data_IF_375340660058
#
_entry.id   IF_375340660058
#
_cell.length_a   1.000
_cell.length_b   1.000
_cell.length_c   1.000
_cell.angle_alpha   90.00
_cell.angle_beta   90.00
_cell.angle_gamma   90.00
#
_symmetry.space_group_name_H-M   'P 1'
#
loop_
_entity.id
_entity.type
_entity.pdbx_description
1 polymer ?
#
# COMPACT_ATOMS: atom_id res chain seq x y z
N UNK A 1 3.50 16.73 -5.04
CA UNK A 1 4.13 15.01 -5.79
C UNK A 1 3.34 14.30 -4.81
N UNK A 2 3.97 14.02 -3.79
CA UNK A 2 2.82 12.64 -2.70
C UNK A 2 1.60 12.90 -2.97
N UNK A 3 0.99 14.39 -2.71
CA UNK A 3 -0.39 14.52 -2.43
C UNK A 3 -0.87 14.28 -3.90
N UNK A 4 -0.49 14.23 -4.75
CA UNK A 4 -1.16 13.83 -6.08
C UNK A 4 -1.33 12.61 -6.81
N UNK A 5 -0.35 11.80 -5.97
CA UNK A 5 -0.46 9.99 -5.97
C UNK A 5 -1.78 9.89 -5.20
N UNK A 6 -1.92 10.33 -4.35
CA UNK A 6 -3.29 10.12 -2.72
C UNK A 6 -4.76 10.58 -4.36
N UNK A 7 -4.34 11.34 -4.83
CA UNK A 7 -5.44 12.09 -5.39
C UNK A 7 -5.31 11.64 -7.26
N UNK A 8 -4.87 10.64 -7.30
CA UNK A 8 -4.85 10.30 -8.72
C UNK A 8 -6.39 9.21 -9.06
N UNK A 9 -7.12 9.14 -8.85
CA UNK A 9 -8.47 8.92 -9.33
C UNK A 9 -8.90 10.40 -10.20
N UNK A 10 -8.79 11.38 -9.81
CA UNK A 10 -9.21 12.95 -10.08
C UNK A 10 -8.35 13.56 -10.57
N UNK A 11 -7.24 13.29 -10.77
CA UNK A 11 -6.12 14.43 -11.94
C UNK A 11 -5.28 13.55 -12.46
N UNK A 12 -4.74 14.26 -13.46
CA UNK A 12 -4.07 13.80 -14.90
C UNK A 12 -2.84 12.82 -13.97
N UNK A 13 -2.59 11.73 -14.49
CA UNK A 13 -1.01 11.21 -14.10
C UNK A 13 0.36 11.53 -15.18
N UNK A 14 1.29 11.90 -14.64
CA UNK A 14 2.40 12.24 -14.72
C UNK A 14 3.36 10.97 -14.78
N UNK A 15 4.51 10.95 -15.44
CA UNK A 15 5.57 9.68 -15.48
C UNK A 15 5.91 9.83 -13.68
N UNK A 16 6.27 11.26 -12.92
CA UNK A 16 7.00 11.29 -11.90
C UNK A 16 5.59 10.73 -11.00
N UNK A 17 4.46 10.98 -10.70
CA UNK A 17 3.67 10.11 -10.18
C UNK A 17 3.57 8.95 -9.87
N UNK A 18 3.27 8.27 -11.46
CA UNK A 18 3.68 6.87 -11.94
C UNK A 18 4.64 6.34 -11.26
N UNK A 19 5.89 6.75 -11.53
CA UNK A 19 7.09 6.35 -10.88
C UNK A 19 7.31 6.41 -9.24
N UNK A 20 6.50 7.51 -8.58
CA UNK A 20 6.62 7.23 -7.06
C UNK A 20 5.67 6.13 -6.69
N UNK A 21 4.92 6.06 -7.29
CA UNK A 21 3.78 5.08 -6.88
C UNK A 21 4.33 3.67 -7.04
N UNK A 22 5.31 3.11 -7.74
CA UNK A 22 6.53 1.79 -7.85
C UNK A 22 7.10 1.87 -6.87
N UNK A 23 7.47 3.17 -6.68
CA UNK A 23 8.46 3.07 -5.09
C UNK A 23 7.71 2.42 -4.13
N UNK A 24 6.42 3.29 -4.11
CA UNK A 24 5.56 3.01 -3.14
C UNK A 24 5.46 1.58 -2.67
N UNK A 25 5.32 0.70 -4.11
CA UNK A 25 5.11 -1.01 -3.83
C UNK A 25 6.00 -1.51 -3.53
N UNK A 26 7.58 -1.06 -3.79
CA UNK A 26 8.23 -1.88 -3.62
C UNK A 26 8.94 -1.68 -1.75
N UNK A 27 7.61 -0.13 -1.68
CA UNK A 27 8.79 -0.26 0.04
C UNK A 27 7.19 -0.64 1.16
N UNK A 28 6.38 -1.45 0.46
CA UNK A 28 5.57 -1.96 1.87
C UNK A 28 6.16 -2.53 2.98
N UNK A 29 7.11 -3.46 2.68
CA UNK A 29 7.74 -4.56 3.42
C UNK A 29 8.37 -3.44 4.76
N UNK A 30 9.09 -2.47 4.17
CA UNK A 30 9.70 -1.47 4.87
C UNK A 30 8.42 -0.72 5.64
N UNK A 31 7.98 0.21 5.01
CA UNK A 31 6.69 0.70 6.00
C UNK A 31 5.84 -0.23 7.29
N UNK A 32 5.95 -1.41 6.85
CA UNK A 32 5.46 -2.64 7.93
C UNK A 32 6.21 -2.93 8.84
N UNK A 33 7.34 -3.06 8.48
CA UNK A 33 8.65 -3.11 9.54
C UNK A 33 8.58 -1.94 10.56
N UNK A 34 8.46 -0.78 9.91
CA UNK A 34 8.21 0.58 10.12
C UNK A 34 7.36 0.65 11.48
N UNK A 35 6.18 0.41 11.18
CA UNK A 35 5.18 0.03 12.27
C UNK A 35 4.98 -0.23 13.09
N UNK A 36 6.19 -1.63 12.89
CA UNK A 36 6.25 -2.71 14.24
C UNK A 36 7.27 -2.32 14.78
N UNK A 37 8.21 -1.43 14.17
CA UNK A 37 9.66 -1.12 14.91
C UNK A 37 8.73 -0.18 16.00
N UNK A 38 7.92 1.26 15.42
CA UNK A 38 7.14 2.52 16.40
C UNK A 38 6.46 1.30 17.21
N UNK A 39 5.84 0.35 17.42
CA UNK A 39 4.76 -0.37 18.56
C UNK A 39 5.96 -0.39 19.06
N UNK A 40 6.63 -1.50 18.77
CA UNK A 40 7.84 -1.93 19.47
C UNK A 40 8.66 -1.33 20.97
N UNK A 41 9.11 -0.07 19.79
CA UNK A 41 10.06 0.99 20.55
C UNK A 41 9.12 1.67 21.66
N UNK A 42 8.12 2.41 21.24
CA UNK A 42 7.19 3.13 22.04
C UNK A 42 6.55 1.99 23.39
N UNK A 43 6.18 1.14 23.36
CA UNK A 43 5.94 -0.18 24.32
C UNK A 43 6.95 0.05 25.52
N UNK A 44 8.09 0.16 24.87
CA UNK A 44 9.96 -0.49 25.23
C UNK A 44 9.78 0.87 26.43
N UNK A 45 9.55 2.01 25.73
CA UNK A 45 9.84 3.46 26.19
C UNK A 45 9.11 3.43 27.38
N UNK A 46 7.91 3.05 27.04
CA UNK A 46 6.66 3.16 28.11
C UNK A 46 6.51 2.33 29.65
N UNK A 47 8.00 1.46 29.38
CA UNK A 47 8.13 0.46 30.34
C UNK A 47 6.74 -0.78 30.60
N UNK A 48 6.47 -1.33 29.34
CA UNK A 48 5.82 -1.91 29.26
C UNK A 48 6.57 -3.33 28.42
N UNK A 49 7.36 -3.29 28.86
CA UNK A 49 8.39 -4.41 27.80
C UNK A 49 7.71 -6.01 27.63
N UNK A 50 6.39 -6.50 28.71
CA UNK A 50 6.18 -7.67 28.86
C UNK A 50 5.38 -7.71 27.59
N UNK A 51 4.82 -6.87 26.93
CA UNK A 51 3.82 -5.79 25.68
C UNK A 51 4.35 -5.77 24.74
N UNK A 52 5.33 -5.02 24.36
CA UNK A 52 6.59 -5.24 23.58
C UNK A 52 6.83 -6.64 22.72
N UNK A 53 5.71 -7.57 22.84
CA UNK A 53 5.68 -9.01 22.22
C UNK A 53 5.72 -8.42 21.13
N UNK A 54 5.67 -9.51 19.89
CA UNK A 54 5.64 -9.66 18.30
C UNK A 54 3.66 -9.60 18.16
N UNK A 55 3.57 -10.67 19.27
CA UNK A 55 1.84 -10.80 19.02
C UNK A 55 1.21 -9.67 19.25
N UNK A 56 1.76 -8.48 20.25
CA UNK A 56 0.78 -7.43 20.12
C UNK A 56 0.83 -6.12 19.39
N UNK A 57 2.51 -5.95 18.63
CA UNK A 57 2.46 -5.32 17.70
C UNK A 57 1.65 -5.94 16.73
N UNK A 58 1.69 -7.18 16.27
CA UNK A 58 1.65 -7.67 14.77
C UNK A 58 0.04 -7.87 15.16
N UNK A 59 -0.87 -8.45 16.07
CA UNK A 59 -2.23 -8.47 16.26
C UNK A 59 -2.77 -7.65 15.95
N UNK A 60 -3.14 -6.65 17.27
CA UNK A 60 -3.93 -5.69 17.68
C UNK A 60 -4.03 -4.68 16.32
N UNK A 61 -2.90 -4.51 15.50
CA UNK A 61 -3.01 -3.64 14.79
C UNK A 61 -3.46 -4.17 13.32
N UNK A 62 -4.03 -5.25 12.81
CA UNK A 62 -4.53 -5.98 11.55
C UNK A 62 -5.07 -4.64 10.60
N UNK A 63 -5.78 -3.83 10.70
CA UNK A 63 -6.40 -2.61 10.04
C UNK A 63 -5.54 -2.04 9.77
N UNK A 64 -4.62 -1.61 9.95
CA UNK A 64 -3.52 -0.47 9.61
C UNK A 64 -2.32 -1.12 8.43
N UNK A 65 -1.89 -2.14 9.45
CA UNK A 65 -1.59 -3.20 8.23
C UNK A 65 -2.30 -3.61 7.34
N UNK A 66 -3.29 -3.84 6.91
CA UNK A 66 -3.89 -4.39 5.93
C UNK A 66 -4.08 -2.91 5.05
N UNK A 67 -4.16 -1.50 5.59
CA UNK A 67 -4.21 -0.18 4.36
C UNK A 67 -2.66 -0.44 4.01
N UNK A 68 -1.54 -0.80 5.09
CA UNK A 68 -0.48 -0.84 4.39
C UNK A 68 -0.26 -1.35 3.22
N UNK A 69 -0.63 -2.42 3.08
CA UNK A 69 -0.43 -3.78 2.39
C UNK A 69 -1.26 -3.58 1.02
N UNK A 70 -2.50 -2.65 0.71
CA UNK A 70 -3.83 -2.75 0.19
C UNK A 70 -2.97 -1.05 -0.35
N UNK A 71 -2.70 -0.04 -0.13
CA UNK A 71 -3.00 1.18 -0.30
C UNK A 71 -2.16 1.57 -2.06
N UNK A 72 -0.57 1.03 -1.96
CA UNK A 72 -0.15 1.06 -3.00
C UNK A 72 -0.14 0.76 -4.37
N UNK A 73 -0.66 -0.95 -4.18
CA UNK A 73 -1.43 -1.81 -5.52
C UNK A 73 -2.81 -0.92 -5.79
N UNK A 74 -3.67 -0.56 -4.71
CA UNK A 74 -4.57 0.42 -5.14
C UNK A 74 -3.69 1.96 -5.71
N UNK A 75 -3.52 2.58 -5.52
CA UNK A 75 -2.62 3.80 -6.27
C UNK A 75 -2.39 3.66 -7.60
N UNK A 76 -1.52 2.57 -8.00
CA UNK A 76 -1.71 2.02 -8.95
C UNK A 76 -2.37 1.88 -10.08
N UNK A 77 -3.26 0.80 -9.59
CA UNK A 77 -4.36 0.23 -9.84
C UNK A 77 -5.34 1.73 -10.52
N UNK A 78 -5.70 2.57 -9.89
CA UNK A 78 -6.33 4.06 -10.12
C UNK A 78 -5.53 5.10 -10.77
N UNK A 79 -4.06 4.94 -11.18
CA UNK A 79 -3.55 5.60 -11.96
C UNK A 79 -3.35 5.04 -13.41
N UNK A 80 -3.39 3.62 -13.66
CA UNK A 80 -3.65 2.72 -14.78
C UNK A 80 -5.21 2.94 -15.58
N UNK A 81 -5.98 2.82 -14.63
CA UNK A 81 -7.05 3.32 -14.93
C UNK A 81 -7.48 4.48 -15.21
N UNK A 82 -7.51 5.60 -14.66
CA UNK A 82 -7.33 6.99 -15.33
C UNK A 82 -6.65 7.63 -16.18
N UNK A 83 -5.47 6.50 -16.53
CA UNK A 83 -4.64 6.81 -17.72
C UNK A 83 -5.43 5.99 -19.20
N UNK A 84 -5.91 5.26 -18.80
CA UNK A 84 -7.02 4.96 -20.28
C UNK A 84 -8.16 5.56 -20.37
N UNK A 85 -8.65 6.21 -18.65
CA UNK A 85 -9.54 6.93 -19.78
C UNK A 85 -9.55 8.54 -20.18
N UNK A 86 -8.27 8.94 -19.89
CA UNK A 86 -7.81 10.11 -20.08
C UNK A 86 -7.22 9.81 -21.53
N UNK A 87 -6.59 8.85 -22.22
CA UNK A 87 -6.27 8.53 -23.56
C UNK A 87 -7.05 7.31 -24.08
N UNK A 88 -7.77 6.78 -24.38
CA UNK A 88 -8.78 6.10 -24.69
C UNK A 88 -8.26 4.60 -25.41
N UNK A 89 -6.95 4.77 -24.61
CA UNK A 89 -5.97 3.47 -25.31
C UNK A 89 -5.95 2.30 -24.28
N UNK A 90 -6.54 1.22 -24.83
CA UNK A 90 -6.18 -0.38 -23.83
C UNK A 90 -5.08 -0.16 -23.77
N UNK A 91 -4.15 -0.55 -24.35
CA UNK A 91 -2.60 -1.13 -24.48
C UNK A 91 -1.45 0.26 -24.34
N UNK A 92 -1.03 0.56 -22.94
CA UNK A 92 -0.56 -0.81 -22.16
C UNK A 92 -1.40 -0.43 -20.89
N UNK A 93 -2.65 0.64 -21.07
CA UNK A 93 -2.84 0.93 -19.65
C UNK A 93 -3.94 0.02 -18.88
N UNK A 94 -4.53 -1.14 -19.45
CA UNK A 94 -5.38 -1.85 -19.22
C UNK A 94 -5.02 -2.78 -18.63
N UNK A 95 -4.12 -3.74 -19.48
CA UNK A 95 -3.16 -4.73 -19.11
C UNK A 95 -2.25 -4.28 -17.94
N UNK A 96 -1.79 -3.38 -17.37
CA UNK A 96 -1.46 -2.97 -16.19
C UNK A 96 -1.92 -2.73 -15.04
N UNK A 97 -3.44 -2.28 -15.48
CA UNK A 97 -4.36 -2.38 -15.03
C UNK A 97 -5.09 -3.96 -14.37
N UNK A 98 -5.02 -4.21 -14.91
CA UNK A 98 -5.09 -6.31 -14.76
C UNK A 98 -4.00 -7.04 -13.91
N UNK A 99 -2.34 -6.17 -14.30
CA UNK A 99 -1.61 -6.81 -13.30
C UNK A 99 -1.49 -6.39 -11.90
N UNK A 100 -1.84 -4.86 -11.76
CA UNK A 100 -2.46 -4.53 -10.30
C UNK A 100 -3.62 -4.89 -9.51
N UNK A 101 -4.90 -4.85 -10.40
CA UNK A 101 -5.53 -5.99 -10.03
C UNK A 101 -5.75 -7.24 -9.37
N UNK A 102 -4.63 -7.68 -9.89
CA UNK A 102 -4.36 -9.66 -9.08
C UNK A 102 -3.55 -8.92 -7.92
N UNK A 103 -2.56 -8.56 -7.94
CA UNK A 103 -2.05 -8.15 -6.77
C UNK A 103 -2.63 -7.70 -6.36
N UNK A 104 -4.05 -6.75 -6.09
CA UNK A 104 -4.51 -6.06 -5.22
C UNK A 104 -5.43 -7.66 -4.56
N UNK A 105 -6.32 -8.51 -5.16
CA UNK A 105 -6.48 -9.95 -4.99
C UNK A 105 -5.56 -10.52 -4.02
N UNK A 106 -4.14 -10.87 -4.48
CA UNK A 106 -3.46 -11.38 -3.75
C UNK A 106 -3.02 -11.05 -2.35
N UNK A 107 -3.01 -9.83 -2.07
CA UNK A 107 -3.42 -9.28 -1.16
C UNK A 107 -4.19 -9.27 0.08
N UNK A 108 -5.62 -9.09 -0.45
CA UNK A 108 -6.78 -9.40 -0.37
C UNK A 108 -6.31 -11.06 0.67
N UNK A 109 -6.00 -12.23 0.16
CA UNK A 109 -5.71 -13.06 0.49
C UNK A 109 -5.34 -13.09 1.47
N UNK A 110 -4.00 -12.54 1.34
CA UNK A 110 -2.57 -12.43 2.27
C UNK A 110 -3.27 -11.69 3.79
N UNK A 111 -4.54 -10.62 3.73
CA UNK A 111 -5.11 -10.58 4.37
C UNK A 111 -5.95 -11.49 5.59
N UNK A 112 -6.66 -12.05 4.47
CA UNK A 112 -7.56 -12.70 4.99
C UNK A 112 -6.62 -13.96 5.60
N UNK A 113 -5.70 -14.49 5.04
CA UNK A 113 -5.19 -15.68 6.12
C UNK A 113 -4.19 -15.47 7.17
N UNK A 114 -4.56 -14.21 7.69
CA UNK A 114 -3.87 -13.31 9.09
C UNK A 114 -5.04 -13.24 9.50
N UNK A 115 -6.03 -13.66 9.64
CA UNK A 115 -7.28 -13.11 10.64
C UNK A 115 -7.42 -14.51 10.65
#
# INVERSE_FOLDING_TARGET
>A
MVGRVFASPFVSVGFADFWLADQFTSCVSMFLDFEFGICHYALYYAGHHRLADSSTCSSNRWPIRAFIYVLPAWFRFAQCLRRYFDTGSAYPHLVNAGKYTASLVATIFLILDQV
#
